data_IF_365877415889
#
_entry.id   IF_365877415889
#
_cell.length_a   1.000
_cell.length_b   1.000
_cell.length_c   1.000
_cell.angle_alpha   90.00
_cell.angle_beta   90.00
_cell.angle_gamma   90.00
#
_symmetry.space_group_name_H-M   'P 1'
#
loop_
_entity.id
_entity.type
_entity.pdbx_description
1 polymer ?
#
# COMPACT_ATOMS: atom_id res chain seq x y z
N UNK A 1 -28.50 -10.08 -6.46
CA UNK A 1 -27.53 -8.55 -6.19
C UNK A 1 -27.42 -8.89 -5.35
N UNK A 2 -25.36 -8.10 -5.43
CA UNK A 2 -25.25 -7.68 -4.14
C UNK A 2 -25.79 -6.79 -3.33
N UNK A 3 -26.08 -6.78 -1.80
CA UNK A 3 -26.79 -5.85 -1.06
C UNK A 3 -25.82 -5.09 -0.48
N UNK A 4 -25.86 -3.67 -0.28
CA UNK A 4 -24.60 -2.98 0.16
C UNK A 4 -24.86 -3.28 1.71
N UNK A 5 -25.73 -3.21 2.20
CA UNK A 5 -25.86 -3.64 3.96
C UNK A 5 -25.25 -4.82 4.03
N UNK A 6 -25.47 -5.95 3.48
CA UNK A 6 -24.83 -6.89 3.95
C UNK A 6 -23.61 -7.16 3.61
N UNK A 7 -22.97 -6.23 2.74
CA UNK A 7 -21.40 -5.96 2.43
C UNK A 7 -20.81 -5.51 3.59
N UNK A 8 -21.71 -4.77 4.20
CA UNK A 8 -20.94 -3.47 5.22
C UNK A 8 -21.27 -4.35 6.52
N UNK A 9 -22.47 -5.10 6.91
CA UNK A 9 -22.41 -6.21 8.02
C UNK A 9 -21.27 -7.16 8.14
N UNK A 10 -20.60 -7.77 7.07
CA UNK A 10 -19.32 -8.43 6.82
C UNK A 10 -18.06 -7.87 6.51
N UNK A 11 -18.17 -6.58 6.15
CA UNK A 11 -16.53 -5.83 6.88
C UNK A 11 -17.14 -5.54 8.10
N UNK A 12 -18.09 -5.02 8.96
CA UNK A 12 -18.16 -4.46 10.22
C UNK A 12 -17.48 -5.83 11.02
N UNK A 13 -18.08 -7.23 10.94
CA UNK A 13 -17.41 -8.28 11.38
C UNK A 13 -16.29 -8.50 10.82
N UNK A 14 -15.06 -8.59 9.70
CA UNK A 14 -14.01 -8.58 9.55
C UNK A 14 -13.12 -7.12 10.50
N UNK A 15 -13.80 -6.28 10.84
CA UNK A 15 -13.00 -5.33 11.19
C UNK A 15 -13.22 -5.42 13.24
N UNK A 16 -14.10 -5.99 13.37
CA UNK A 16 -14.28 -6.32 15.08
C UNK A 16 -13.48 -7.68 15.47
N UNK A 17 -14.24 -8.90 14.44
CA UNK A 17 -13.59 -10.46 14.97
C UNK A 17 -12.25 -10.68 14.55
N UNK A 18 -12.22 -10.61 12.78
CA UNK A 18 -11.30 -11.43 12.26
C UNK A 18 -10.32 -10.57 11.66
N UNK A 19 -8.97 -10.12 12.56
CA UNK A 19 -8.09 -9.24 11.82
C UNK A 19 -6.98 -10.15 10.70
N UNK A 20 -7.11 -11.42 10.68
CA UNK A 20 -6.87 -12.69 9.50
C UNK A 20 -7.17 -12.35 8.10
N UNK A 21 -8.52 -12.22 8.08
CA UNK A 21 -9.35 -11.79 6.82
C UNK A 21 -9.09 -10.45 6.34
N UNK A 22 -8.03 -9.95 5.97
CA UNK A 22 -7.61 -9.25 5.60
C UNK A 22 -7.89 -9.17 3.77
N UNK A 23 -7.70 -10.47 3.61
CA UNK A 23 -8.24 -10.30 2.37
C UNK A 23 -9.90 -9.94 1.82
N UNK A 24 -10.11 -10.86 2.58
CA UNK A 24 -11.54 -10.81 2.67
C UNK A 24 -12.43 -9.29 2.37
N UNK A 25 -11.60 -8.53 3.02
CA UNK A 25 -12.19 -7.65 3.22
C UNK A 25 -11.71 -6.05 2.43
N UNK A 26 -10.56 -6.55 1.62
CA UNK A 26 -9.96 -5.95 -0.09
C UNK A 26 -10.97 -6.39 -0.53
N UNK A 27 -11.13 -7.78 -1.09
CA UNK A 27 -12.36 -8.32 -1.90
C UNK A 27 -13.74 -7.10 -1.64
N UNK A 28 -14.29 -7.16 -0.34
CA UNK A 28 -15.44 -6.37 -0.41
C UNK A 28 -15.52 -4.77 -0.77
N UNK A 29 -14.29 -3.81 -0.01
CA UNK A 29 -14.37 -3.12 -0.41
C UNK A 29 -13.95 -3.07 -2.00
N UNK A 30 -12.64 -3.53 -2.79
CA UNK A 30 -13.15 -3.44 -4.24
C UNK A 30 -14.34 -3.83 -4.78
N UNK A 31 -14.94 -5.01 -4.51
CA UNK A 31 -16.46 -4.79 -4.97
C UNK A 31 -17.39 -3.47 -4.77
N UNK A 32 -17.27 -3.05 -3.99
CA UNK A 32 -18.11 -1.50 -3.65
C UNK A 32 -17.80 -0.11 -4.80
N UNK A 33 -15.96 -0.19 -4.10
CA UNK A 33 -16.01 0.94 -5.16
C UNK A 33 -15.92 0.58 -6.74
N UNK A 34 -15.48 -0.61 -7.54
CA UNK A 34 -15.77 -1.29 -8.51
C UNK A 34 -17.67 -0.60 -8.97
N UNK A 35 -18.13 -1.49 -8.54
CA UNK A 35 -19.37 -1.13 -8.45
C UNK A 35 -20.50 -0.13 -8.01
N UNK A 36 -19.75 1.08 -7.91
CA UNK A 36 -20.33 2.39 -6.57
C UNK A 36 -21.25 1.73 -6.16
N UNK A 37 -21.39 0.99 -5.51
CA UNK A 37 -22.44 0.48 -4.10
C UNK A 37 -22.82 1.93 -3.41
N UNK A 38 -21.98 2.41 -2.99
CA UNK A 38 -21.82 3.60 -1.73
C UNK A 38 -23.02 4.45 -2.00
N UNK A 39 -23.63 4.26 -3.59
CA UNK A 39 -24.20 5.45 -4.22
C UNK A 39 -25.67 4.87 -4.24
N UNK A 40 -26.62 5.72 -3.29
CA UNK A 40 -26.61 7.30 -3.68
C UNK A 40 -26.43 7.30 -1.90
N UNK A 41 -26.12 6.70 -1.06
CA UNK A 41 -26.23 6.72 0.53
C UNK A 41 -25.25 7.48 1.07
N UNK A 42 -24.05 7.79 0.24
CA UNK A 42 -22.97 8.01 0.42
C UNK A 42 -22.39 9.29 -0.94
N UNK A 43 -21.34 10.45 -0.10
CA UNK A 43 -21.58 11.49 -1.15
C UNK A 43 -20.09 11.01 -2.05
N UNK A 44 -19.40 10.21 -1.45
CA UNK A 44 -18.26 9.78 -1.97
C UNK A 44 -17.62 8.03 -1.22
N UNK A 45 -16.46 7.19 -1.85
CA UNK A 45 -16.12 6.43 -1.64
C UNK A 45 -15.39 6.79 0.05
N UNK A 46 -14.58 7.81 -0.34
CA UNK A 46 -13.72 8.11 0.84
C UNK A 46 -15.18 8.41 2.27
N UNK A 47 -16.10 8.92 2.19
CA UNK A 47 -17.37 9.20 3.48
C UNK A 47 -18.17 8.04 3.24
N UNK A 48 -17.84 7.15 2.77
CA UNK A 48 -18.18 5.09 3.08
C UNK A 48 -17.50 4.99 3.72
N UNK A 49 -15.97 5.03 3.70
CA UNK A 49 -14.93 4.43 4.32
C UNK A 49 -14.86 4.98 5.45
N UNK A 50 -15.03 6.41 5.55
CA UNK A 50 -14.99 6.99 7.24
C UNK A 50 -16.64 6.46 7.94
N UNK A 51 -17.61 6.29 7.45
CA UNK A 51 -18.99 5.63 8.23
C UNK A 51 -18.65 4.18 8.19
N UNK A 52 -17.50 3.12 7.50
CA UNK A 52 -17.35 2.41 8.04
C UNK A 52 -16.13 2.06 9.07
N UNK A 53 -15.34 2.76 9.51
CA UNK A 53 -14.37 2.69 10.46
C UNK A 53 -15.19 3.11 12.14
N UNK A 54 -16.37 3.89 11.77
CA UNK A 54 -16.87 4.62 13.06
C UNK A 54 -17.35 3.34 13.56
N UNK A 55 -18.30 3.33 13.23
CA UNK A 55 -19.39 2.15 14.32
C UNK A 55 -18.12 0.69 15.22
N UNK A 56 -17.32 0.19 13.81
CA UNK A 56 -16.21 -0.82 14.78
C UNK A 56 -15.36 -0.16 15.55
N UNK A 57 -15.08 1.62 15.70
CA UNK A 57 -14.12 1.79 16.51
C UNK A 57 -12.35 1.90 15.79
N UNK A 58 -12.45 1.64 14.62
CA UNK A 58 -11.03 1.20 14.33
C UNK A 58 -10.86 2.62 13.22
N UNK A 59 -9.63 2.55 12.98
CA UNK A 59 -9.23 3.58 12.21
C UNK A 59 -8.76 3.35 10.26
N UNK A 60 -9.71 5.13 9.53
CA UNK A 60 -9.62 4.72 8.12
C UNK A 60 -8.17 4.26 8.06
N UNK A 61 -7.49 4.50 8.20
CA UNK A 61 -5.91 3.75 8.22
C UNK A 61 -5.80 2.47 7.66
N UNK A 62 -6.97 1.86 9.11
CA UNK A 62 -6.34 0.27 8.99
C UNK A 62 -7.04 -0.20 7.56
N UNK A 63 -7.86 0.38 7.62
CA UNK A 63 -9.03 -0.10 5.96
C UNK A 63 -8.03 0.22 4.62
N UNK A 64 -7.77 1.52 4.99
CA UNK A 64 -6.81 2.32 3.50
C UNK A 64 -5.60 1.12 3.24
N UNK A 65 -5.07 0.34 4.46
CA UNK A 65 -3.47 0.04 4.20
C UNK A 65 -4.23 -1.69 3.75
N UNK A 66 -5.26 -2.18 4.16
CA UNK A 66 -5.59 -3.71 3.70
C UNK A 66 -6.03 -3.44 2.38
N UNK A 67 -6.55 -2.02 1.73
CA UNK A 67 -7.10 -1.83 0.68
C UNK A 67 -5.49 -1.70 -0.55
N UNK A 68 -4.85 -1.36 0.11
CA UNK A 68 -3.74 -0.79 -0.51
C UNK A 68 -2.55 -2.10 -1.08
N UNK A 69 -2.77 -2.42 0.45
CA UNK A 69 -2.03 -4.12 -0.01
C UNK A 69 -2.77 -5.42 -0.64
N UNK A 70 -4.01 -5.25 -1.27
CA UNK A 70 -5.13 -5.94 -2.13
C UNK A 70 -4.48 -5.41 -3.40
N UNK A 71 -4.76 -4.01 -3.57
CA UNK A 71 -4.05 -3.47 -4.83
C UNK A 71 -2.71 -3.93 -5.22
N UNK A 72 -1.53 -3.65 -4.79
CA UNK A 72 -0.16 -4.12 -4.90
C UNK A 72 -0.33 -5.63 -5.27
N UNK A 73 -0.60 -6.46 -4.19
CA UNK A 73 -0.73 -7.81 -5.18
C UNK A 73 -1.27 -8.27 -6.45
N UNK A 74 -2.72 -7.82 -6.46
CA UNK A 74 -3.43 -7.53 -7.71
C UNK A 74 -2.78 -7.33 -9.06
N UNK A 75 -2.04 -6.10 -8.87
CA UNK A 75 -0.94 -5.40 -9.53
C UNK A 75 -0.10 -6.31 -10.12
N UNK A 76 0.90 -6.41 -8.62
CA UNK A 76 1.99 -7.92 -9.21
C UNK A 76 1.42 -9.39 -10.47
N UNK A 77 0.38 -9.48 -9.52
CA UNK A 77 -0.38 -11.03 -10.00
C UNK A 77 -1.11 -10.60 -11.60
N UNK A 78 -1.46 -9.42 -12.01
CA UNK A 78 -1.11 -9.07 -13.27
C UNK A 78 -0.28 -9.24 -14.15
N UNK A 79 1.15 -8.62 -13.40
CA UNK A 79 2.76 -8.59 -14.09
C UNK A 79 2.89 -9.87 -14.32
N UNK A 80 2.91 -10.74 -13.33
CA UNK A 80 3.41 -12.01 -13.29
C UNK A 80 2.60 -12.71 -14.64
N UNK A 81 1.21 -12.89 -14.19
CA UNK A 81 0.45 -13.43 -15.44
C UNK A 81 0.81 -12.89 -17.13
N UNK A 82 1.25 -11.50 -17.37
CA UNK A 82 2.11 -11.07 -18.39
C UNK A 82 3.24 -12.03 -18.66
N UNK A 83 4.17 -11.91 -17.81
CA UNK A 83 5.37 -12.87 -18.07
C UNK A 83 5.09 -14.61 -17.75
N UNK A 84 4.08 -14.79 -18.18
CA UNK A 84 3.52 -16.56 -17.73
C UNK A 84 4.10 -16.95 -16.69
N UNK A 85 4.24 -16.14 -15.72
CA UNK A 85 4.37 -16.87 -14.22
C UNK A 85 3.28 -16.95 -13.58
N UNK A 86 3.23 -18.28 -13.21
CA UNK A 86 1.86 -18.58 -11.93
C UNK A 86 2.32 -18.15 -10.78
N UNK A 87 1.56 -17.70 -9.96
CA UNK A 87 1.38 -17.03 -8.53
C UNK A 87 0.14 -17.33 -7.96
N UNK A 88 0.53 -17.26 -6.48
CA UNK A 88 -1.09 -18.04 -5.72
C UNK A 88 -1.84 -17.16 -6.06
N UNK A 89 -3.05 -17.17 -5.60
CA UNK A 89 -4.39 -16.43 -5.63
C UNK A 89 -4.35 -15.65 -4.20
N UNK A 90 -5.02 -14.37 -4.29
CA UNK A 90 -4.30 -14.17 -2.81
C UNK A 90 -5.12 -14.26 -1.08
N UNK A 91 -6.19 -15.55 -1.81
CA UNK A 91 -6.97 -16.39 -0.64
C UNK A 91 -5.88 -17.32 -0.11
N UNK A 92 -4.95 -17.32 -0.79
CA UNK A 92 -3.64 -18.36 -0.06
C UNK A 92 -2.43 -17.37 -0.11
N UNK A 93 -2.12 -16.50 0.35
CA UNK A 93 -1.13 -15.60 0.98
C UNK A 93 -1.23 -15.40 2.29
N UNK A 94 -0.65 -16.05 3.01
CA UNK A 94 -0.13 -16.12 4.04
C UNK A 94 0.67 -15.15 5.05
N UNK A 95 0.83 -13.81 3.63
CA UNK A 95 1.30 -12.53 4.41
C UNK A 95 0.79 -11.24 4.95
N UNK A 96 1.08 -11.01 5.51
CA UNK A 96 0.64 -9.68 6.03
C UNK A 96 0.69 -8.33 5.19
N UNK A 97 -0.37 -8.18 5.27
CA UNK A 97 -0.55 -6.50 4.80
C UNK A 97 0.29 -5.46 4.40
N UNK A 98 1.20 -5.18 6.06
CA UNK A 98 2.45 -4.63 6.30
C UNK A 98 3.85 -5.01 5.32
N UNK A 99 3.60 -5.84 4.84
CA UNK A 99 4.70 -6.32 4.06
C UNK A 99 4.99 -6.01 2.54
N UNK A 100 3.59 -5.63 2.45
CA UNK A 100 3.32 -5.19 0.70
C UNK A 100 4.03 -3.57 0.69
N UNK A 101 3.15 -2.91 1.98
CA UNK A 101 3.47 -1.76 1.98
C UNK A 101 4.99 -1.27 2.15
N UNK A 102 5.46 -2.34 2.49
CA UNK A 102 7.17 -2.08 2.72
C UNK A 102 7.76 -2.26 1.31
N UNK A 103 7.68 -3.39 0.58
CA UNK A 103 7.78 -3.83 -0.44
C UNK A 103 7.51 -2.58 -1.78
N UNK A 104 6.43 -2.01 -1.94
CA UNK A 104 5.96 -0.61 -2.42
C UNK A 104 6.64 0.52 -2.17
N UNK A 105 7.37 0.98 -0.56
CA UNK A 105 8.44 1.78 -0.28
C UNK A 105 9.74 1.43 -0.42
N UNK A 106 10.39 -0.02 -0.61
CA UNK A 106 11.40 -0.56 -0.90
C UNK A 106 12.11 -0.31 -2.46
N UNK A 107 10.70 -0.72 -3.13
CA UNK A 107 11.04 -0.51 -4.68
C UNK A 107 11.30 0.48 -5.25
N UNK A 108 10.26 1.72 -4.79
CA UNK A 108 10.34 3.17 -5.13
C UNK A 108 9.99 3.31 -6.43
N UNK A 109 8.70 2.31 -6.74
CA UNK A 109 8.45 2.45 -8.24
C UNK A 109 9.14 1.76 -9.36
N UNK A 110 10.07 1.00 -8.95
CA UNK A 110 10.93 0.72 -9.99
C UNK A 110 9.69 -0.92 -10.20
N UNK A 111 9.42 -1.31 -10.85
CA UNK A 111 8.36 -2.35 -10.67
C UNK A 111 9.37 -3.87 -11.06
N UNK A 112 10.04 -4.14 -11.84
CA UNK A 112 11.25 -4.82 -11.91
C UNK A 112 11.69 -5.68 -10.20
N UNK A 113 12.18 -4.49 -9.20
CA UNK A 113 12.74 -4.28 -7.69
C UNK A 113 11.70 -4.89 -7.16
N UNK A 114 10.48 -4.64 -7.65
CA UNK A 114 9.00 -4.69 -6.75
C UNK A 114 8.85 -5.99 -7.04
N UNK A 115 8.60 -6.81 -7.88
CA UNK A 115 8.08 -7.89 -8.75
C UNK A 115 9.20 -9.00 -7.84
N UNK A 116 11.04 -8.38 -8.01
CA UNK A 116 11.36 -9.47 -7.20
C UNK A 116 11.34 -9.38 -5.72
N UNK A 117 10.90 -8.32 -5.23
CA UNK A 117 10.96 -8.30 -3.91
C UNK A 117 9.50 -9.24 -3.19
N UNK A 118 8.75 -8.93 -4.28
CA UNK A 118 6.91 -10.03 -4.05
C UNK A 118 6.99 -11.58 -3.85
N UNK A 119 8.28 -11.72 -5.23
CA UNK A 119 8.56 -13.28 -4.70
C UNK A 119 9.24 -13.63 -4.04
N UNK A 120 10.11 -13.13 -3.04
CA UNK A 120 11.05 -13.30 -2.09
C UNK A 120 10.24 -13.29 -0.66
N UNK A 121 9.38 -12.24 -0.77
CA UNK A 121 8.15 -12.28 0.42
C UNK A 121 7.13 -13.60 0.52
N UNK A 122 6.65 -13.63 -1.01
CA UNK A 122 5.41 -14.66 -1.12
C UNK A 122 6.44 -16.16 -0.38
N UNK A 123 7.36 -16.23 -1.00
CA UNK A 123 8.23 -17.64 -0.80
C UNK A 123 8.93 -17.54 0.40
N UNK A 124 8.65 -16.59 1.37
CA UNK A 124 9.27 -16.82 2.82
C UNK A 124 11.06 -16.73 3.31
N UNK A 125 11.44 -16.26 1.42
CA UNK A 125 12.90 -16.13 1.75
C UNK A 125 13.46 -14.49 2.36
N UNK A 126 12.47 -13.33 2.44
CA UNK A 126 12.89 -12.42 3.63
C UNK A 126 11.84 -12.43 4.62
N UNK A 127 12.21 -12.09 5.83
CA UNK A 127 11.10 -12.15 6.52
C UNK A 127 11.23 -10.37 6.76
N UNK A 128 10.04 -9.75 7.18
CA UNK A 128 9.53 -8.74 7.90
C UNK A 128 10.62 -7.49 8.23
N UNK A 129 11.65 -8.11 9.17
CA UNK A 129 13.03 -7.56 9.44
C UNK A 129 13.44 -6.97 8.72
N UNK A 130 14.13 -7.81 7.39
CA UNK A 130 14.63 -7.76 6.20
C UNK A 130 14.63 -6.67 5.74
N UNK A 131 12.94 -6.75 5.39
CA UNK A 131 12.36 -5.65 4.69
C UNK A 131 12.16 -4.20 5.26
N UNK A 132 12.26 -4.53 6.72
CA UNK A 132 12.50 -3.03 7.50
C UNK A 132 13.87 -2.16 7.24
N UNK A 133 14.68 -3.07 7.53
CA UNK A 133 16.29 -3.17 7.64
C UNK A 133 16.11 -2.57 6.15
N UNK A 134 15.99 -2.91 5.05
CA UNK A 134 16.05 -2.48 3.96
C UNK A 134 15.56 -0.94 3.69
N UNK A 135 14.36 -0.56 4.06
CA UNK A 135 13.94 0.11 4.10
C UNK A 135 14.10 1.50 5.31
N UNK A 136 14.83 1.55 5.89
CA UNK A 136 15.45 2.27 6.53
C UNK A 136 16.97 2.61 5.59
N UNK A 137 17.85 1.74 5.55
CA UNK A 137 18.74 1.62 4.57
C UNK A 137 18.01 3.15 3.12
N UNK A 138 17.59 2.07 2.62
CA UNK A 138 16.04 3.27 1.53
C UNK A 138 16.00 4.96 2.10
N UNK A 139 15.29 4.85 3.48
CA UNK A 139 15.43 6.45 3.71
C UNK A 139 16.56 6.77 4.23
N UNK A 140 17.70 6.51 4.66
CA UNK A 140 18.78 7.41 4.96
C UNK A 140 19.48 7.27 3.52
N UNK A 141 19.44 6.53 2.72
CA UNK A 141 19.99 7.03 1.39
C UNK A 141 19.65 8.43 0.55
N UNK A 142 18.27 8.53 0.81
CA UNK A 142 17.52 9.90 0.23
C UNK A 142 17.66 10.88 0.83
N UNK A 143 17.82 10.80 2.31
CA UNK A 143 17.92 11.85 3.04
C UNK A 143 19.59 12.42 3.12
N UNK A 144 20.44 11.33 3.02
CA UNK A 144 21.58 11.42 2.34
C UNK A 144 21.72 12.35 1.43
N UNK A 145 20.85 12.17 0.03
CA UNK A 145 21.12 12.43 -1.27
C UNK A 145 20.20 14.08 -1.11
N UNK A 146 18.72 14.12 -0.07
CA UNK A 146 17.95 15.28 -0.24
C UNK A 146 19.14 16.36 0.28
N UNK A 147 19.97 15.89 1.27
CA UNK A 147 20.94 16.66 2.02
C UNK A 147 21.83 17.25 1.27
N UNK A 148 22.75 16.81 0.46
CA UNK A 148 23.60 16.87 -0.72
C UNK A 148 23.32 17.57 -2.07
N UNK A 149 21.84 17.70 -1.97
CA UNK A 149 21.10 18.69 -3.31
C UNK A 149 20.54 19.91 -2.48
N UNK A 150 20.54 19.47 -0.83
CA UNK A 150 20.32 21.27 -0.26
C UNK A 150 21.12 21.89 -0.35
N UNK A 151 22.71 21.15 0.24
CA UNK A 151 24.35 21.71 0.56
C UNK A 151 24.60 22.31 -0.93
N UNK A 152 23.91 21.59 -2.20
CA UNK A 152 24.86 21.84 -3.60
C UNK A 152 24.04 23.58 -4.14
N UNK A 153 22.61 23.54 -3.51
CA UNK A 153 21.93 24.47 -4.32
C UNK A 153 22.26 25.67 -3.14
N UNK A 154 22.36 25.50 -2.19
CA UNK A 154 22.84 26.30 -0.61
C UNK A 154 24.71 26.89 -1.41
N UNK A 155 25.44 26.39 -1.86
CA UNK A 155 26.44 26.53 -2.50
C UNK A 155 26.41 27.72 -3.23
N UNK A 156 25.58 27.01 -4.56
CA UNK A 156 25.01 27.35 -6.09
C UNK A 156 24.75 29.39 -5.47
N UNK A 157 23.98 29.30 -4.36
CA UNK A 157 23.52 30.31 -3.83
C UNK A 157 24.29 31.60 -3.54
N UNK A 158 25.30 31.04 -2.43
CA UNK A 158 26.29 31.70 -2.25
C UNK A 158 27.43 32.26 -3.07
N UNK A 159 27.64 31.56 -4.12
CA UNK A 159 28.28 31.67 -5.26
C UNK A 159 27.87 33.12 -6.37
N UNK A 160 26.54 32.89 -6.23
CA UNK A 160 25.66 34.21 -6.95
C UNK A 160 25.61 34.78 -6.24
N UNK A 161 25.51 35.22 -5.20
CA UNK A 161 25.58 36.15 -4.51
C UNK A 161 26.85 37.32 -4.32
N UNK A 162 28.46 36.26 -4.02
CA UNK A 162 29.47 36.69 -4.14
C UNK A 162 29.65 37.15 -5.69
N UNK A 163 29.16 37.09 -6.39
CA UNK A 163 29.22 37.48 -7.95
C UNK A 163 28.91 38.85 -8.13
N UNK A 164 27.41 38.95 -7.43
CA UNK A 164 26.50 40.40 -7.48
C UNK A 164 27.33 41.23 -6.71
N UNK A 165 28.25 41.56 -6.14
CA UNK A 165 29.16 42.30 -4.83
C UNK A 165 30.06 42.59 -5.32
N UNK A 166 31.21 42.66 -6.86
CA UNK A 166 31.86 42.70 -7.85
C UNK A 166 31.61 43.79 -8.48
#
# INVERSE_FOLDING_TARGET
MTNIKTVEEEIEKILIEDKRSWVRLFELIREVEIKNLWKPEHKSFTRWIKHLAYEPGVTESLIWKRKKAGEIYSDYQKRAKKKGITVPKIEDVEVSPNNFELVEKISQGNKESKDDLMEKVLRRYIKRSDLLNAWKSVKTIRQNTEGSIIKKIAILKLITLKKKKR
#
